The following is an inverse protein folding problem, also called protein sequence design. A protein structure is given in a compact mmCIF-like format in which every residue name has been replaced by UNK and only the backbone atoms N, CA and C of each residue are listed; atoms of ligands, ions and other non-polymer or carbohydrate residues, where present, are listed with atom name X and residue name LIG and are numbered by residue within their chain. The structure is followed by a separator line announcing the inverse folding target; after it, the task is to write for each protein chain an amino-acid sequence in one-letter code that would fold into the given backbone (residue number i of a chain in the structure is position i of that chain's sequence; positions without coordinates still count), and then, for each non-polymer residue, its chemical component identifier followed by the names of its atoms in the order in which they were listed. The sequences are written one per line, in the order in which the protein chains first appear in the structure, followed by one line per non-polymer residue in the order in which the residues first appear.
data_IF_970255418407
#
_entry.id   IF_970255418407
#
_cell.length_a   1.000
_cell.length_b   1.000
_cell.length_c   1.000
_cell.angle_alpha   90.00
_cell.angle_beta   90.00
_cell.angle_gamma   90.00
#
_symmetry.space_group_name_H-M   'P 1'
#
loop_
_entity.id
_entity.type
_entity.pdbx_description
1 polymer ?
#
# COMPACT_ATOMS: atom_id res chain seq x y z
N UNK A 1 -117.20 -15.44 -68.69
CA UNK A 1 -118.20 -14.15 -68.55
C UNK A 1 -117.34 -12.91 -69.21
N UNK A 2 -117.40 -12.91 -69.96
CA UNK A 2 -118.12 -11.64 -70.56
C UNK A 2 -118.27 -10.37 -70.05
N UNK A 3 -117.49 -9.54 -70.85
CA UNK A 3 -118.17 -8.51 -71.70
C UNK A 3 -117.00 -7.82 -72.52
N UNK A 4 -116.72 -7.54 -73.70
CA UNK A 4 -117.38 -7.36 -74.89
C UNK A 4 -118.07 -6.10 -75.00
N UNK A 5 -117.48 -5.04 -75.57
CA UNK A 5 -117.56 -4.09 -76.34
C UNK A 5 -116.97 -3.00 -77.05
N UNK A 6 -116.05 -3.04 -78.42
CA UNK A 6 -116.40 -2.30 -79.25
C UNK A 6 -117.03 -0.65 -78.94
N UNK A 7 -116.01 -0.09 -79.37
CA UNK A 7 -116.66 1.07 -80.52
C UNK A 7 -114.99 1.11 -81.75
N UNK A 8 -115.45 1.09 -82.75
CA UNK A 8 -115.22 1.42 -84.22
C UNK A 8 -115.05 3.07 -84.30
N UNK A 9 -113.72 3.72 -84.85
CA UNK A 9 -113.77 4.62 -85.73
C UNK A 9 -112.51 5.68 -85.92
N UNK A 10 -111.65 6.23 -86.26
CA UNK A 10 -111.24 7.04 -86.69
C UNK A 10 -109.88 6.96 -87.38
N UNK A 11 -109.72 6.34 -88.15
CA UNK A 11 -108.28 6.70 -89.10
C UNK A 11 -108.18 7.77 -89.04
N UNK A 12 -107.14 8.56 -88.26
CA UNK A 12 -106.97 10.20 -88.72
C UNK A 12 -105.34 9.99 -88.90
N UNK A 13 -105.08 9.88 -90.23
CA UNK A 13 -103.53 9.95 -90.51
C UNK A 13 -103.03 11.23 -89.91
N UNK A 14 -102.16 10.93 -88.56
CA UNK A 14 -101.80 12.20 -87.72
C UNK A 14 -100.61 12.03 -88.72
N UNK A 15 -99.82 12.96 -89.92
CA UNK A 15 -98.66 13.37 -90.39
C UNK A 15 -97.85 14.26 -89.07
N UNK A 16 -97.52 12.91 -88.29
CA UNK A 16 -96.13 13.42 -87.83
C UNK A 16 -95.19 14.42 -88.49
N UNK A 17 -95.69 15.93 -88.10
CA UNK A 17 -94.80 17.01 -88.71
C UNK A 17 -93.55 16.92 -87.83
N UNK A 18 -92.99 16.01 -87.75
CA UNK A 18 -91.09 16.40 -87.24
C UNK A 18 -90.53 17.52 -87.57
N UNK A 19 -91.22 18.79 -86.95
CA UNK A 19 -90.38 19.78 -86.96
C UNK A 19 -89.37 19.55 -86.28
N UNK A 20 -88.56 19.43 -87.12
CA UNK A 20 -86.93 19.20 -86.28
C UNK A 20 -87.03 20.99 -86.10
N UNK A 21 -87.02 21.03 -85.07
CA UNK A 21 -85.94 22.40 -84.93
C UNK A 21 -84.26 22.14 -85.00
N UNK A 22 -84.13 22.86 -86.37
CA UNK A 22 -82.80 22.82 -86.92
C UNK A 22 -81.70 23.46 -86.05
N UNK A 23 -81.36 22.49 -85.32
CA UNK A 23 -80.01 22.92 -84.93
C UNK A 23 -79.04 22.12 -85.55
N UNK A 24 -78.47 22.98 -86.19
CA UNK A 24 -77.23 22.59 -87.47
C UNK A 24 -76.44 21.66 -86.73
N UNK A 25 -75.45 20.66 -87.20
CA UNK A 25 -74.47 19.76 -86.39
C UNK A 25 -73.47 20.99 -85.81
N UNK A 26 -73.15 22.19 -86.41
CA UNK A 26 -72.37 23.25 -85.71
C UNK A 26 -72.53 23.42 -83.94
N UNK A 27 -73.87 23.42 -83.62
CA UNK A 27 -74.51 24.16 -83.00
C UNK A 27 -74.33 23.02 -81.49
N UNK A 28 -74.33 21.61 -82.16
CA UNK A 28 -74.38 20.32 -81.27
C UNK A 28 -72.73 20.70 -81.00
N UNK A 29 -71.96 20.44 -81.88
CA UNK A 29 -70.41 20.81 -81.34
C UNK A 29 -69.71 21.92 -80.50
N UNK A 30 -70.63 23.09 -80.70
CA UNK A 30 -70.44 23.94 -79.19
C UNK A 30 -71.01 24.04 -78.05
N UNK A 31 -72.51 23.33 -78.36
CA UNK A 31 -72.63 22.86 -76.90
C UNK A 31 -71.91 21.54 -76.43
N UNK A 32 -71.23 20.67 -76.97
CA UNK A 32 -70.38 19.77 -76.82
C UNK A 32 -68.89 20.43 -75.86
N UNK A 33 -68.40 21.05 -76.89
CA UNK A 33 -67.16 22.11 -76.49
C UNK A 33 -67.46 23.00 -74.79
N UNK A 34 -68.72 23.49 -74.64
CA UNK A 34 -68.65 24.00 -73.87
C UNK A 34 -69.22 23.04 -72.15
N UNK A 35 -69.73 22.07 -72.57
CA UNK A 35 -69.87 21.51 -71.67
C UNK A 35 -68.63 20.39 -71.41
N UNK A 36 -67.50 19.80 -72.36
CA UNK A 36 -66.58 19.70 -72.18
C UNK A 36 -65.74 20.67 -71.42
N UNK A 37 -65.46 21.85 -71.58
CA UNK A 37 -64.59 23.11 -70.68
C UNK A 37 -65.37 23.03 -69.38
N UNK A 38 -66.52 22.86 -68.99
CA UNK A 38 -67.25 23.41 -67.54
C UNK A 38 -66.70 22.06 -66.70
N UNK A 39 -66.90 20.71 -67.98
CA UNK A 39 -66.31 19.25 -66.62
C UNK A 39 -64.90 19.68 -66.40
N UNK A 40 -63.87 20.14 -67.27
CA UNK A 40 -62.57 20.10 -67.68
C UNK A 40 -62.28 21.71 -66.33
N UNK A 41 -62.83 22.58 -66.11
CA UNK A 41 -62.71 23.69 -65.24
C UNK A 41 -63.24 23.15 -63.92
N UNK A 42 -64.19 22.43 -63.64
CA UNK A 42 -64.59 21.75 -62.56
C UNK A 42 -63.98 20.79 -62.21
N UNK A 43 -63.61 19.91 -63.09
CA UNK A 43 -62.45 18.90 -62.43
C UNK A 43 -61.29 19.78 -61.97
N UNK A 44 -60.51 20.74 -62.58
CA UNK A 44 -59.47 21.18 -61.93
C UNK A 44 -59.75 22.10 -60.62
N UNK A 45 -61.16 22.93 -60.44
CA UNK A 45 -61.37 23.09 -59.45
C UNK A 45 -61.30 22.46 -58.16
N UNK A 46 -61.96 21.32 -58.52
CA UNK A 46 -62.22 20.32 -57.34
C UNK A 46 -60.88 19.55 -57.07
N UNK A 47 -59.62 19.45 -58.34
CA UNK A 47 -58.16 19.02 -57.79
C UNK A 47 -58.07 19.89 -56.97
N UNK A 48 -58.02 21.48 -57.16
CA UNK A 48 -57.17 22.47 -56.69
C UNK A 48 -57.71 22.65 -54.95
N UNK A 49 -58.56 22.79 -55.10
CA UNK A 49 -59.71 22.36 -53.61
C UNK A 49 -59.27 21.28 -52.78
N UNK A 50 -58.97 20.04 -53.41
CA UNK A 50 -58.34 19.04 -52.44
C UNK A 50 -56.54 19.21 -52.35
N UNK A 51 -55.87 19.61 -53.42
CA UNK A 51 -54.70 20.10 -53.28
C UNK A 51 -54.75 21.44 -51.84
N UNK A 52 -55.33 22.06 -51.97
CA UNK A 52 -55.09 23.02 -50.54
C UNK A 52 -55.86 22.59 -49.95
N UNK A 53 -56.28 21.78 -49.36
CA UNK A 53 -56.50 20.82 -48.25
C UNK A 53 -55.58 20.14 -47.76
N UNK A 54 -54.90 19.79 -48.80
CA UNK A 54 -54.02 18.76 -48.26
C UNK A 54 -52.64 19.71 -48.00
N UNK A 55 -52.54 20.80 -48.63
CA UNK A 55 -51.50 21.32 -48.31
C UNK A 55 -51.26 22.53 -46.59
N UNK A 56 -52.73 22.87 -46.08
CA UNK A 56 -52.75 23.20 -45.29
C UNK A 56 -52.75 22.48 -43.90
N UNK A 57 -53.21 21.01 -44.29
CA UNK A 57 -52.44 19.72 -43.39
C UNK A 57 -51.62 19.51 -43.57
N UNK A 58 -50.52 19.39 -44.26
CA UNK A 58 -48.79 19.18 -44.23
C UNK A 58 -48.04 21.03 -43.40
N UNK A 59 -48.80 22.04 -43.56
CA UNK A 59 -48.61 22.93 -42.96
C UNK A 59 -49.04 22.51 -41.16
N UNK A 60 -50.35 22.62 -41.27
CA UNK A 60 -50.98 22.16 -39.47
C UNK A 60 -49.56 21.06 -39.13
N UNK A 61 -49.23 20.10 -39.86
CA UNK A 61 -48.47 18.79 -39.53
C UNK A 61 -46.82 19.63 -39.26
N UNK A 62 -46.83 20.31 -40.14
CA UNK A 62 -45.28 20.61 -39.87
C UNK A 62 -45.39 22.02 -38.79
N UNK A 63 -45.89 22.96 -38.84
CA UNK A 63 -46.64 23.36 -37.49
C UNK A 63 -45.90 22.63 -36.26
N UNK A 64 -47.00 21.38 -36.02
CA UNK A 64 -47.13 20.93 -34.64
C UNK A 64 -45.76 19.84 -34.60
N UNK A 65 -44.71 20.01 -35.79
CA UNK A 65 -43.28 18.95 -35.95
C UNK A 65 -42.47 20.32 -35.32
N UNK A 66 -42.83 21.40 -35.60
CA UNK A 66 -41.60 22.79 -35.27
C UNK A 66 -42.22 22.80 -33.51
N UNK A 67 -43.35 23.37 -33.20
CA UNK A 67 -43.38 23.16 -31.79
C UNK A 67 -43.04 21.99 -31.16
N UNK A 68 -43.31 20.87 -31.21
CA UNK A 68 -42.63 19.80 -30.61
C UNK A 68 -41.00 19.64 -30.56
N UNK A 69 -40.61 20.24 -32.00
CA UNK A 69 -38.96 20.34 -31.63
C UNK A 69 -38.82 21.20 -31.13
N UNK A 70 -39.29 22.67 -30.73
CA UNK A 70 -38.91 23.82 -29.60
C UNK A 70 -38.87 23.19 -28.28
N UNK A 71 -40.18 22.18 -27.99
CA UNK A 71 -40.09 21.83 -26.69
C UNK A 71 -39.21 20.57 -26.40
N UNK A 72 -38.56 20.13 -27.37
CA UNK A 72 -37.60 18.85 -27.39
C UNK A 72 -35.88 19.52 -27.25
N UNK A 73 -35.84 21.17 -27.22
CA UNK A 73 -34.68 22.03 -27.36
C UNK A 73 -34.58 22.57 -25.81
N UNK A 74 -35.72 22.92 -25.46
CA UNK A 74 -36.04 23.79 -24.32
C UNK A 74 -35.77 22.90 -23.20
N UNK A 75 -36.19 21.61 -23.76
CA UNK A 75 -36.08 20.68 -22.47
C UNK A 75 -34.66 20.15 -22.48
N UNK A 76 -34.09 19.66 -23.63
CA UNK A 76 -32.22 19.12 -23.31
C UNK A 76 -31.26 20.42 -23.32
N UNK A 77 -31.95 21.65 -23.41
CA UNK A 77 -31.43 22.91 -23.03
C UNK A 77 -31.11 22.76 -21.25
N UNK A 78 -32.30 22.48 -20.58
CA UNK A 78 -32.67 22.60 -19.33
C UNK A 78 -31.95 21.61 -18.64
N UNK A 79 -32.02 20.04 -19.22
CA UNK A 79 -31.10 19.13 -19.27
C UNK A 79 -29.72 19.53 -18.83
N UNK A 80 -28.77 19.94 -20.00
CA UNK A 80 -27.60 19.99 -20.19
C UNK A 80 -26.89 21.40 -18.95
N UNK A 81 -28.20 22.02 -19.34
CA UNK A 81 -27.91 22.80 -17.91
C UNK A 81 -27.98 22.48 -16.87
N UNK A 82 -28.52 21.87 -16.20
CA UNK A 82 -28.56 20.83 -14.68
C UNK A 82 -27.68 20.00 -14.78
N UNK A 83 -27.16 19.04 -15.78
CA UNK A 83 -25.98 18.25 -15.91
C UNK A 83 -24.61 19.26 -15.65
N UNK A 84 -24.02 20.29 -16.47
CA UNK A 84 -23.40 21.17 -16.13
C UNK A 84 -23.64 21.90 -14.85
N UNK A 85 -24.30 22.16 -13.90
CA UNK A 85 -23.92 22.45 -12.54
C UNK A 85 -23.94 21.23 -11.48
N UNK A 86 -24.28 20.25 -12.23
CA UNK A 86 -23.95 18.81 -10.96
C UNK A 86 -22.47 18.32 -11.57
N UNK A 87 -21.64 19.00 -13.10
CA UNK A 87 -20.11 18.45 -12.89
C UNK A 87 -19.50 20.03 -12.33
N UNK A 88 -19.64 20.94 -12.46
CA UNK A 88 -19.38 21.61 -11.53
C UNK A 88 -19.21 22.14 -9.76
N UNK A 89 -20.70 21.11 -9.28
CA UNK A 89 -20.65 20.65 -8.24
C UNK A 89 -19.50 19.51 -7.64
N UNK A 90 -19.84 18.06 -8.93
CA UNK A 90 -18.29 17.26 -8.74
C UNK A 90 -17.23 17.72 -8.65
N UNK A 91 -16.88 18.61 -9.46
CA UNK A 91 -15.27 19.06 -9.60
C UNK A 91 -14.82 19.95 -8.66
N UNK A 92 -15.69 20.35 -7.53
CA UNK A 92 -15.93 21.29 -6.55
C UNK A 92 -15.28 20.15 -5.36
N UNK A 93 -16.27 18.77 -5.27
CA UNK A 93 -15.99 18.05 -4.38
C UNK A 93 -14.88 17.55 -4.51
N UNK A 94 -14.29 17.14 -5.81
CA UNK A 94 -13.44 16.77 -6.28
C UNK A 94 -12.01 17.38 -5.79
N UNK A 95 -11.92 18.44 -6.02
CA UNK A 95 -10.93 19.56 -5.12
C UNK A 95 -11.06 19.50 -4.16
N UNK A 96 -11.85 19.27 -3.26
CA UNK A 96 -11.71 19.58 -1.61
C UNK A 96 -11.37 17.95 -1.09
N UNK A 97 -11.88 16.87 -1.75
CA UNK A 97 -11.11 15.57 -1.71
C UNK A 97 -9.64 15.56 -1.53
N UNK A 98 -9.38 16.01 -2.87
CA UNK A 98 -7.64 16.43 -3.21
C UNK A 98 -7.33 17.23 -2.27
N UNK A 99 -7.38 18.28 -1.82
CA UNK A 99 -7.08 18.96 -0.84
C UNK A 99 -6.67 18.31 0.80
N UNK A 100 -7.83 17.24 1.22
CA UNK A 100 -8.09 16.85 2.47
C UNK A 100 -6.74 15.42 2.00
N UNK A 101 -6.57 14.13 0.95
CA UNK A 101 -5.55 13.35 0.53
C UNK A 101 -4.20 14.65 0.84
N UNK A 102 -4.36 15.29 0.14
CA UNK A 102 -2.75 16.00 0.28
C UNK A 102 -2.26 16.54 1.68
N UNK A 103 -3.33 16.89 2.92
CA UNK A 103 -3.58 16.98 4.02
C UNK A 103 -2.76 15.85 4.70
N UNK A 104 -3.36 14.94 4.43
CA UNK A 104 -3.34 13.79 5.50
C UNK A 104 -2.51 13.27 5.31
N UNK A 105 -1.67 13.14 3.90
CA UNK A 105 -0.76 12.66 3.38
C UNK A 105 1.01 13.36 3.86
N UNK A 106 0.60 15.00 4.42
CA UNK A 106 1.45 15.50 4.91
C UNK A 106 1.33 15.11 6.88
N UNK A 107 0.17 15.31 7.08
CA UNK A 107 0.23 14.61 8.68
C UNK A 107 1.04 13.35 8.92
N UNK A 108 0.34 12.20 7.83
CA UNK A 108 1.37 11.15 7.91
C UNK A 108 3.00 11.03 7.84
N UNK A 109 3.59 11.81 7.00
CA UNK A 109 4.68 12.30 6.95
C UNK A 109 5.57 12.77 8.25
N UNK A 110 4.74 13.44 9.21
CA UNK A 110 5.13 14.06 9.90
C UNK A 110 5.13 13.06 11.23
N UNK A 111 4.07 12.32 10.95
CA UNK A 111 3.63 11.43 12.25
C UNK A 111 5.01 10.52 12.21
N UNK A 112 5.09 9.65 10.63
CA UNK A 112 5.93 9.07 10.31
C UNK A 112 7.80 9.34 10.89
N UNK A 113 7.93 10.53 10.27
CA UNK A 113 9.29 11.50 10.93
C UNK A 113 9.49 11.53 12.43
N UNK A 114 8.42 11.83 12.98
CA UNK A 114 8.35 11.84 14.84
C UNK A 114 8.13 10.34 15.52
N UNK A 115 7.51 9.47 14.71
CA UNK A 115 8.12 8.02 15.33
C UNK A 115 9.44 7.67 14.87
N UNK A 116 10.24 7.98 13.43
CA UNK A 116 11.61 7.53 13.50
C UNK A 116 12.65 8.59 14.52
N UNK A 117 12.23 9.61 14.78
CA UNK A 117 13.12 10.48 15.97
C UNK A 117 12.80 10.04 17.52
N UNK A 118 11.79 9.17 17.73
CA UNK A 118 11.25 8.96 18.82
C UNK A 118 12.05 7.10 18.73
N UNK A 119 12.13 6.57 17.81
CA UNK A 119 12.81 5.27 17.34
C UNK A 119 14.36 4.89 17.92
N UNK A 120 14.84 6.27 16.54
CA UNK A 120 16.39 6.17 17.08
C UNK A 120 17.12 5.99 18.22
N UNK A 121 16.71 7.23 19.35
CA UNK A 121 17.05 7.28 20.24
C UNK A 121 16.99 6.00 21.52
N UNK A 122 15.55 5.11 21.40
CA UNK A 122 15.39 4.04 21.95
C UNK A 122 16.30 2.93 21.74
N UNK A 123 16.60 3.12 20.44
CA UNK A 123 17.38 1.90 19.91
C UNK A 123 18.87 2.01 20.47
N UNK A 124 19.36 3.31 20.31
CA UNK A 124 20.62 3.49 20.71
C UNK A 124 20.73 3.27 22.15
N UNK A 125 20.11 3.54 23.14
CA UNK A 125 19.60 3.58 24.58
C UNK A 125 19.85 2.08 25.15
N UNK A 126 18.76 1.17 23.97
CA UNK A 126 19.05 -0.31 23.90
C UNK A 126 20.40 -0.69 23.79
N UNK A 127 21.05 -0.67 22.56
CA UNK A 127 22.49 -0.67 22.09
C UNK A 127 23.32 -0.44 23.57
N UNK A 128 23.26 0.60 23.66
CA UNK A 128 24.07 1.02 25.29
C UNK A 128 23.66 0.34 26.62
N UNK A 129 22.67 -0.32 26.83
CA UNK A 129 21.88 -1.41 27.83
C UNK A 129 22.42 -2.54 27.41
N UNK A 130 22.57 -3.09 26.54
CA UNK A 130 23.06 -4.52 25.94
C UNK A 130 24.75 -4.10 26.06
N UNK A 131 25.02 -3.42 25.54
CA UNK A 131 27.11 -3.43 26.01
C UNK A 131 27.52 -3.37 27.45
N UNK A 132 26.31 -2.53 28.49
CA UNK A 132 26.50 -2.89 29.89
C UNK A 132 26.68 -3.67 30.78
N UNK A 133 25.12 -4.60 29.99
CA UNK A 133 24.85 -6.19 30.61
C UNK A 133 26.30 -7.07 30.27
N UNK A 134 26.55 -7.04 29.10
CA UNK A 134 27.68 -7.56 28.61
C UNK A 134 28.99 -7.69 29.50
N UNK A 135 29.45 -5.99 29.54
CA UNK A 135 30.46 -6.11 30.44
C UNK A 135 30.44 -6.31 32.20
N UNK A 136 29.01 -6.27 32.30
CA UNK A 136 28.29 -6.65 33.97
C UNK A 136 28.61 -8.75 33.75
N UNK A 137 27.68 -8.68 33.19
CA UNK A 137 28.16 -10.37 33.07
C UNK A 137 29.70 -11.09 32.56
N UNK A 138 30.59 -9.77 32.15
CA UNK A 138 31.92 -11.01 31.82
C UNK A 138 32.63 -10.77 33.31
N UNK A 139 32.35 -9.55 34.08
CA UNK A 139 32.47 -8.65 35.22
C UNK A 139 32.59 -10.04 36.38
N UNK A 140 31.23 -10.81 36.09
CA UNK A 140 30.73 -12.04 36.96
C UNK A 140 30.90 -12.74 36.52
N UNK A 141 31.30 -13.56 35.64
CA UNK A 141 32.45 -14.60 35.35
C UNK A 141 33.69 -14.58 35.95
N UNK A 142 34.28 -13.50 35.82
CA UNK A 142 35.73 -13.00 36.41
C UNK A 142 36.14 -13.32 37.73
N UNK A 143 34.45 -13.01 38.64
CA UNK A 143 34.41 -12.83 40.27
C UNK A 143 34.00 -14.01 40.75
N UNK A 144 33.50 -14.87 39.89
CA UNK A 144 33.34 -16.37 39.96
C UNK A 144 34.59 -16.87 39.72
N UNK A 145 35.06 -16.91 38.60
CA UNK A 145 36.74 -17.75 38.88
C UNK A 145 37.76 -17.33 39.75
N UNK A 146 38.02 -16.03 40.33
CA UNK A 146 38.03 -15.99 41.37
C UNK A 146 38.14 -16.53 42.59
N UNK A 147 36.91 -16.04 42.84
CA UNK A 147 35.94 -17.08 44.04
C UNK A 147 36.69 -18.83 43.77
N UNK A 148 36.12 -19.60 42.79
CA UNK A 148 36.58 -20.77 42.62
C UNK A 148 37.90 -21.14 42.66
N UNK A 149 39.27 -20.06 42.42
CA UNK A 149 40.74 -20.62 43.05
C UNK A 149 40.60 -20.13 44.48
N UNK A 150 40.50 -18.82 44.88
CA UNK A 150 40.28 -19.14 46.62
C UNK A 150 39.87 -20.23 46.91
N UNK A 151 38.65 -21.27 46.40
CA UNK A 151 37.93 -22.43 47.13
C UNK A 151 38.92 -23.77 47.01
N UNK A 152 39.51 -23.46 46.01
CA UNK A 152 40.94 -24.60 45.20
C UNK A 152 42.15 -24.75 45.77
N UNK A 153 42.11 -23.59 46.66
CA UNK A 153 43.69 -23.40 47.61
C UNK A 153 43.07 -24.11 48.63
N UNK A 154 43.58 -25.57 48.66
CA UNK A 154 43.34 -26.12 50.14
C UNK A 154 43.71 -25.32 51.31
N UNK A 155 42.47 -24.81 51.78
CA UNK A 155 43.15 -24.53 53.54
C UNK A 155 43.43 -26.08 53.92
N UNK A 156 44.54 -26.77 53.48
CA UNK A 156 44.96 -27.97 54.30
C UNK A 156 45.37 -26.97 55.52
N UNK A 157 45.26 -27.44 56.66
CA UNK A 157 45.33 -27.24 58.08
C UNK A 157 47.16 -27.43 57.87
N UNK A 158 47.67 -25.74 58.21
CA UNK A 158 49.03 -26.05 58.70
C UNK A 158 48.55 -24.71 59.99
N UNK A 159 48.49 -25.42 60.93
CA UNK A 159 48.92 -24.59 62.44
C UNK A 159 50.02 -24.51 62.77
N UNK A 160 51.00 -23.59 61.72
CA UNK A 160 52.40 -22.80 61.83
C UNK A 160 52.61 -22.61 63.22
N UNK A 161 52.48 -23.41 64.26
CA UNK A 161 53.60 -22.96 65.52
C UNK A 161 54.80 -22.64 64.69
N UNK A 162 54.74 -21.49 65.24
CA UNK A 162 55.50 -20.28 64.77
C UNK A 162 56.39 -20.16 63.13
N UNK A 163 56.27 -19.40 62.55
CA UNK A 163 56.82 -18.98 61.39
C UNK A 163 58.47 -18.68 61.27
N UNK A 164 58.57 -19.80 60.95
CA UNK A 164 60.52 -19.59 61.09
C UNK A 164 60.77 -18.31 60.04
N UNK A 165 61.43 -17.80 61.26
CA UNK A 165 62.23 -16.66 61.11
C UNK A 165 63.37 -16.40 59.09
N UNK A 166 62.81 -15.29 58.44
CA UNK A 166 63.89 -15.68 57.07
C UNK A 166 65.21 -15.73 57.63
N UNK A 167 65.56 -15.51 58.88
CA UNK A 167 66.54 -15.53 58.98
C UNK A 167 66.90 -17.26 59.40
N UNK A 168 66.26 -17.61 60.36
CA UNK A 168 66.24 -19.13 59.97
C UNK A 168 66.32 -20.40 58.55
N UNK A 169 65.29 -19.53 57.75
CA UNK A 169 65.56 -19.98 56.22
C UNK A 169 66.82 -20.17 55.97
N UNK A 170 67.51 -18.53 56.23
CA UNK A 170 68.78 -18.54 55.02
C UNK A 170 69.93 -19.09 55.73
N UNK A 171 69.57 -19.40 56.73
CA UNK A 171 70.82 -20.47 58.15
C UNK A 171 70.49 -21.64 57.28
N UNK A 172 69.25 -22.13 57.60
CA UNK A 172 68.86 -23.53 57.53
C UNK A 172 69.89 -24.04 55.44
N UNK A 173 69.26 -23.08 54.29
CA UNK A 173 69.40 -22.75 53.48
C UNK A 173 71.17 -23.30 53.49
N UNK A 174 71.99 -22.45 53.87
CA UNK A 174 73.51 -22.37 53.75
C UNK A 174 74.18 -23.98 54.54
N UNK A 175 73.42 -24.61 55.57
CA UNK A 175 73.67 -25.85 56.48
C UNK A 175 73.24 -26.81 55.39
N UNK A 176 72.72 -26.52 54.91
CA UNK A 176 72.23 -27.51 53.72
C UNK A 176 72.87 -27.83 52.53
N UNK A 177 73.32 -26.55 52.36
CA UNK A 177 74.69 -26.51 51.29
C UNK A 177 75.86 -26.69 51.24
N UNK A 178 76.00 -26.59 52.74
CA UNK A 178 77.45 -27.66 53.72
C UNK A 178 77.37 -28.99 52.63
N UNK A 179 76.00 -29.53 53.48
CA UNK A 179 75.95 -31.19 53.76
C UNK A 179 75.47 -31.47 52.17
N UNK A 180 75.05 -30.66 51.16
CA UNK A 180 75.29 -31.42 50.07
C UNK A 180 76.87 -30.83 49.27
N UNK A 181 77.48 -30.38 49.92
CA UNK A 181 78.95 -30.31 49.67
C UNK A 181 79.64 -31.59 49.73
N UNK A 182 79.76 -32.05 51.29
CA UNK A 182 80.12 -33.40 51.88
C UNK A 182 79.59 -34.41 51.17
N UNK A 183 78.08 -34.21 50.72
CA UNK A 183 77.67 -36.11 50.23
C UNK A 183 78.29 -35.72 48.67
N UNK A 184 78.66 -34.45 48.03
CA UNK A 184 79.03 -34.19 47.08
C UNK A 184 80.84 -34.99 46.86
N UNK A 185 81.78 -34.82 48.13
CA UNK A 185 82.63 -35.41 48.53
C UNK A 185 82.92 -36.42 48.58
N UNK A 186 81.61 -37.53 48.99
CA UNK A 186 81.45 -38.58 49.55
C UNK A 186 81.35 -39.14 50.68
N UNK A 187 81.50 -37.74 51.40
CA UNK A 187 81.76 -38.57 52.71
C UNK A 187 80.09 -38.99 53.68
N UNK A 188 79.42 -38.56 53.16
CA UNK A 188 77.76 -39.18 53.23
C UNK A 188 77.21 -40.06 52.50
N UNK A 189 78.39 -41.63 52.04
CA UNK A 189 77.34 -42.80 51.14
C UNK A 189 75.59 -42.84 51.39
N UNK A 190 75.56 -42.71 50.07
CA UNK A 190 73.80 -43.09 50.21
C UNK A 190 73.11 -42.45 50.54
N UNK A 191 73.57 -41.57 51.15
CA UNK A 191 72.49 -39.77 51.24
C UNK A 191 71.78 -39.23 50.43
N UNK A 192 72.21 -39.02 48.84
CA UNK A 192 72.02 -39.00 48.57
C UNK A 192 70.56 -39.56 47.55
N UNK A 193 70.07 -40.75 48.00
CA UNK A 193 69.28 -41.48 47.52
C UNK A 193 68.42 -41.65 48.19
N UNK A 194 68.62 -41.25 49.08
CA UNK A 194 67.60 -41.23 50.44
C UNK A 194 66.46 -40.28 49.71
N UNK A 195 65.05 -40.73 50.02
CA UNK A 195 63.87 -39.67 49.94
C UNK A 195 64.27 -38.17 50.65
N UNK A 196 64.36 -38.16 51.84
CA UNK A 196 64.82 -37.49 52.62
C UNK A 196 65.95 -36.08 51.78
N UNK A 197 66.74 -36.77 51.57
CA UNK A 197 67.54 -35.29 51.30
C UNK A 197 67.31 -34.76 49.40
N UNK A 198 66.32 -35.92 49.27
CA UNK A 198 65.74 -35.50 47.36
C UNK A 198 64.84 -34.95 47.79
N UNK A 199 63.87 -34.28 48.77
CA UNK A 199 63.09 -33.20 49.34
C UNK A 199 63.61 -32.25 49.96
N UNK A 200 64.89 -32.34 50.62
CA UNK A 200 65.36 -30.99 50.86
C UNK A 200 65.94 -30.46 49.93
N UNK A 201 66.84 -31.24 49.03
CA UNK A 201 67.07 -30.44 48.00
C UNK A 201 66.16 -29.71 46.61
N UNK A 202 65.00 -30.20 46.43
CA UNK A 202 63.90 -29.76 45.43
C UNK A 202 63.44 -28.58 46.71
N UNK A 203 63.24 -28.45 47.87
CA UNK A 203 63.16 -27.32 48.60
C UNK A 203 63.71 -26.39 48.53
N UNK A 204 65.06 -26.07 48.74
CA UNK A 204 65.92 -25.12 48.63
C UNK A 204 66.79 -25.04 47.60
N UNK A 205 66.82 -25.69 46.54
CA UNK A 205 67.01 -25.65 45.02
C UNK A 205 65.65 -24.95 44.11
N UNK A 206 65.05 -24.43 44.92
CA UNK A 206 63.71 -23.45 44.49
C UNK A 206 64.28 -22.04 44.43
N UNK A 207 64.26 -21.59 42.97
CA UNK A 207 64.36 -20.08 42.53
C UNK A 207 63.93 -19.01 43.50
N UNK A 208 62.46 -19.12 44.21
CA UNK A 208 61.72 -18.31 44.84
C UNK A 208 62.64 -17.82 46.27
N UNK A 209 63.13 -19.39 47.02
CA UNK A 209 64.04 -19.00 47.96
C UNK A 209 65.74 -17.91 47.33
N UNK A 210 66.13 -18.30 46.71
CA UNK A 210 67.47 -17.19 46.13
C UNK A 210 66.60 -15.78 45.58
N UNK A 211 65.39 -15.57 45.27
CA UNK A 211 65.05 -14.50 45.13
C UNK A 211 64.84 -13.53 46.72
N UNK A 212 64.14 -14.13 47.62
CA UNK A 212 64.17 -13.91 49.16
C UNK A 212 65.83 -13.87 50.13
N UNK A 213 66.33 -14.66 49.39
CA UNK A 213 68.20 -14.47 50.20
C UNK A 213 68.21 -13.17 49.07
N UNK A 214 68.23 -13.04 48.23
CA UNK A 214 68.49 -11.80 47.42
C UNK A 214 68.14 -10.23 47.90
N UNK A 215 66.87 -10.46 47.98
CA UNK A 215 65.99 -9.48 48.96
C UNK A 215 66.35 -8.95 49.99
N UNK A 216 66.66 -10.08 51.06
CA UNK A 216 67.31 -9.83 52.73
C UNK A 216 68.66 -9.24 53.04
N UNK A 217 69.40 -9.75 51.82
CA UNK A 217 70.85 -9.22 51.71
C UNK A 217 71.40 -7.65 51.50
N UNK A 218 70.27 -7.26 50.23
CA UNK A 218 70.39 -6.03 49.79
C UNK A 218 69.74 -5.17 50.73
N UNK A 219 68.31 -5.80 51.72
CA UNK A 219 68.07 -4.52 52.52
C UNK A 219 69.30 -4.65 53.68
N UNK A 220 69.82 -5.72 54.22
CA UNK A 220 71.13 -5.95 55.40
C UNK A 220 72.58 -4.74 54.61
N UNK A 221 72.25 -4.68 53.57
CA UNK A 221 73.50 -3.63 52.56
C UNK A 221 73.59 -2.51 52.82
N UNK A 222 71.82 -2.00 52.95
CA UNK A 222 71.74 -0.47 52.71
C UNK A 222 71.35 -0.18 54.25
N UNK A 223 71.65 -0.70 55.67
CA UNK A 223 71.75 0.10 56.82
C UNK A 223 73.55 -0.04 57.43
N UNK A 224 73.86 0.06 56.43
CA UNK A 224 75.73 0.42 56.39
C UNK A 224 75.84 1.95 56.25
#
# INVERSE_FOLDING_TARGET
MNLVSSWRKGASTITMNTSSIGFNAGTWLAVICICAGVTYAGGYFVAMDQAMIALKQKEADWESKSKASKERESSLSGELGRLKLTFLDRERELSEAQTKIESLKRELSQTQTALQTTRQPLLDKISKLELSLTWESAALREAQLILAKKRLIPMEGVELQSPLTLKQVITAKQAFNDIQHEVAAGNFKGLNLTVGYQRLRAIFDNPDLDQLIGLHDAARGQSQ
#
